data_IF_234754352878
#
_entry.id   IF_234754352878
#
_cell.length_a   1.000
_cell.length_b   1.000
_cell.length_c   1.000
_cell.angle_alpha   90.00
_cell.angle_beta   90.00
_cell.angle_gamma   90.00
#
_symmetry.space_group_name_H-M   'P 1'
#
loop_
_entity.id
_entity.type
_entity.pdbx_description
1 polymer ?
#
# COMPACT_ATOMS: atom_id res chain seq x y z
N UNK A 1 -16.23 17.17 -16.41
CA UNK A 1 -15.83 18.31 -16.17
C UNK A 1 -15.84 18.81 -14.66
N UNK A 2 -14.21 19.24 -14.56
CA UNK A 2 -13.86 19.67 -13.36
C UNK A 2 -14.44 20.54 -12.29
N UNK A 3 -15.76 20.49 -11.40
CA UNK A 3 -15.72 21.93 -10.69
C UNK A 3 -14.92 22.36 -10.00
N UNK A 4 -14.59 23.64 -9.13
CA UNK A 4 -13.56 23.92 -8.09
C UNK A 4 -14.29 24.56 -7.08
N UNK A 5 -14.42 23.89 -6.02
CA UNK A 5 -15.28 24.47 -4.81
C UNK A 5 -14.25 23.73 -3.67
N UNK A 6 -15.68 24.11 -2.48
CA UNK A 6 -14.36 23.39 -0.75
C UNK A 6 -15.89 22.76 -0.58
N UNK A 7 -15.41 21.25 -0.01
CA UNK A 7 -16.63 20.76 0.95
C UNK A 7 -15.47 20.65 2.19
N UNK A 8 -16.68 20.06 2.81
CA UNK A 8 -16.08 19.94 4.84
C UNK A 8 -15.57 18.21 4.39
N UNK A 9 -14.28 18.29 5.25
CA UNK A 9 -13.80 16.96 5.42
C UNK A 9 -14.28 15.66 6.12
N UNK A 10 -15.86 15.87 6.56
CA UNK A 10 -16.29 14.90 6.81
C UNK A 10 -17.64 13.94 5.64
N UNK A 11 -17.31 15.00 4.21
CA UNK A 11 -18.90 14.54 3.35
C UNK A 11 -17.54 14.17 2.58
N UNK A 12 -15.87 13.78 2.48
CA UNK A 12 -15.16 13.23 1.57
C UNK A 12 -15.04 11.65 2.08
N UNK A 13 -15.24 10.73 1.18
CA UNK A 13 -15.46 9.28 1.49
C UNK A 13 -13.71 8.83 1.17
N UNK A 14 -13.92 7.53 1.90
CA UNK A 14 -13.03 6.62 0.86
C UNK A 14 -13.54 5.49 -0.01
N UNK A 15 -12.93 5.22 -0.67
CA UNK A 15 -13.15 4.13 -1.46
C UNK A 15 -12.28 2.92 -1.95
N UNK A 16 -12.20 1.72 -1.19
CA UNK A 16 -10.80 1.01 -1.85
C UNK A 16 -10.34 0.84 -2.92
N UNK A 17 -11.72 0.77 -3.99
CA UNK A 17 -11.70 1.33 -5.26
C UNK A 17 -10.32 1.76 -5.66
N UNK A 18 -10.35 2.84 -5.45
CA UNK A 18 -9.25 4.22 -5.68
C UNK A 18 -7.95 4.35 -4.45
N UNK A 19 -7.51 3.25 -3.99
CA UNK A 19 -6.26 3.06 -3.24
C UNK A 19 -5.50 1.92 -3.82
N UNK A 20 -4.59 2.56 -4.79
CA UNK A 20 -3.80 2.26 -5.95
C UNK A 20 -2.25 1.60 -5.27
N UNK A 21 -1.71 2.14 -3.86
CA UNK A 21 -0.50 2.40 -3.08
C UNK A 21 -1.21 1.59 -2.05
N UNK A 22 -0.35 0.63 -1.51
CA UNK A 22 0.15 -0.38 -0.25
C UNK A 22 0.18 0.17 0.64
N UNK A 23 0.71 1.19 1.12
CA UNK A 23 0.61 2.27 2.24
C UNK A 23 -0.56 3.68 1.98
N UNK A 24 -1.27 3.25 3.05
CA UNK A 24 -2.37 4.43 3.16
C UNK A 24 -1.73 6.20 3.22
N UNK A 25 -0.91 6.06 4.16
CA UNK A 25 -0.37 7.62 4.45
C UNK A 25 1.25 7.08 4.90
N UNK A 26 1.70 8.36 4.55
CA UNK A 26 3.29 8.74 5.12
C UNK A 26 3.48 9.93 5.93
N UNK A 27 3.03 9.23 7.25
CA UNK A 27 3.41 10.33 8.22
C UNK A 27 4.17 11.50 8.12
N UNK A 28 5.94 11.54 7.58
CA UNK A 28 6.59 12.54 7.40
C UNK A 28 6.09 13.42 6.39
N UNK A 29 5.26 12.99 5.25
CA UNK A 29 4.80 13.83 4.59
C UNK A 29 3.57 14.31 4.56
N UNK A 30 2.76 13.95 5.67
CA UNK A 30 1.68 14.69 6.17
C UNK A 30 2.31 15.78 7.18
N UNK A 31 2.82 15.57 8.27
CA UNK A 31 3.56 16.56 8.75
C UNK A 31 4.66 17.76 7.66
N UNK A 32 4.96 17.54 6.95
CA UNK A 32 5.50 18.56 5.66
C UNK A 32 4.38 19.49 5.14
N UNK A 33 3.41 18.80 4.64
CA UNK A 33 1.90 19.27 4.21
C UNK A 33 1.40 20.69 5.69
N UNK A 34 1.35 19.67 6.63
CA UNK A 34 0.69 20.11 7.63
C UNK A 34 1.37 22.08 7.79
N UNK A 35 2.75 21.91 7.51
CA UNK A 35 3.92 23.23 7.61
C UNK A 35 3.36 23.95 6.75
N UNK A 36 3.13 23.37 5.01
CA UNK A 36 2.66 23.93 4.31
C UNK A 36 1.17 25.14 4.46
N UNK A 37 0.40 24.05 4.86
CA UNK A 37 -0.98 24.18 4.91
C UNK A 37 -0.65 25.45 6.13
N UNK A 38 -0.19 25.21 7.19
CA UNK A 38 -0.23 26.68 8.36
C UNK A 38 0.49 27.77 7.80
N UNK A 39 1.44 27.58 7.08
CA UNK A 39 1.63 29.44 6.09
C UNK A 39 0.48 29.38 5.20
N UNK A 40 -0.39 28.94 4.78
CA UNK A 40 -1.42 29.76 4.03
C UNK A 40 -1.16 29.71 2.96
N UNK A 41 0.17 28.57 2.45
CA UNK A 41 0.74 28.87 0.99
C UNK A 41 -0.71 27.87 0.46
N UNK A 42 -1.16 28.58 -1.19
CA UNK A 42 -2.12 27.90 -2.04
C UNK A 42 -1.54 26.29 -2.16
N UNK A 43 -2.57 25.37 -1.69
CA UNK A 43 -2.22 24.25 -2.10
C UNK A 43 -2.76 23.70 -3.45
N UNK A 44 -2.89 22.21 -3.82
CA UNK A 44 -3.73 21.93 -5.04
C UNK A 44 -4.49 21.56 -4.95
N UNK A 45 -6.45 21.62 -4.92
CA UNK A 45 -7.15 21.41 -4.51
C UNK A 45 -7.03 19.43 -4.33
N UNK A 46 -8.01 19.23 -3.54
CA UNK A 46 -7.86 17.29 -3.49
C UNK A 46 -8.83 16.98 -4.83
N UNK A 47 -8.36 16.49 -5.18
CA UNK A 47 -9.33 15.24 -6.40
C UNK A 47 -10.60 14.55 -5.64
N UNK A 48 -11.83 14.77 -6.06
CA UNK A 48 -12.95 14.11 -5.70
C UNK A 48 -14.12 13.65 -6.86
N UNK A 49 -14.91 12.39 -7.08
CA UNK A 49 -15.58 12.17 -7.37
C UNK A 49 -17.04 12.24 -7.17
N UNK A 50 -17.46 13.31 -7.60
CA UNK A 50 -19.00 12.56 -7.19
C UNK A 50 -19.77 11.76 -7.71
N UNK A 51 -20.23 10.86 -6.78
CA UNK A 51 -20.60 9.33 -7.38
C UNK A 51 -21.63 9.31 -7.69
N UNK A 52 -21.48 8.84 -8.95
CA UNK A 52 -23.34 8.54 -10.21
C UNK A 52 -23.10 7.44 -9.99
N UNK A 53 -24.74 6.94 -9.45
CA UNK A 53 -25.61 5.83 -9.70
C UNK A 53 -26.28 5.52 -10.74
N UNK A 54 -27.37 4.75 -11.19
CA UNK A 54 -28.38 4.55 -11.76
C UNK A 54 -29.06 5.70 -12.62
N UNK A 55 -29.82 6.45 -11.28
CA UNK A 55 -30.47 7.15 -11.04
C UNK A 55 -29.83 8.98 -10.93
N UNK A 56 -28.80 8.87 -11.64
CA UNK A 56 -27.84 10.09 -11.46
C UNK A 56 -26.80 10.37 -10.01
N UNK A 57 -26.60 11.54 -9.82
CA UNK A 57 -25.28 11.59 -8.72
C UNK A 57 -26.18 11.03 -7.61
N UNK A 58 -25.37 10.43 -6.67
CA UNK A 58 -25.90 9.66 -5.01
C UNK A 58 -25.60 10.49 -4.45
N UNK A 59 -25.00 11.71 -3.93
CA UNK A 59 -24.72 12.94 -3.17
C UNK A 59 -23.20 12.64 -2.53
N UNK A 60 -22.82 11.19 -2.96
CA UNK A 60 -21.34 11.05 -2.44
C UNK A 60 -20.49 11.32 -3.06
N UNK A 61 -19.00 12.12 -2.30
CA UNK A 61 -17.82 12.78 -2.71
C UNK A 61 -17.17 11.48 -2.49
N UNK A 62 -16.33 10.96 -3.40
CA UNK A 62 -15.29 10.16 -3.49
C UNK A 62 -13.82 10.66 -3.21
N UNK A 63 -12.69 10.40 -2.41
CA UNK A 63 -11.81 10.94 -3.06
C UNK A 63 -10.63 9.99 -4.28
N UNK A 64 -10.65 10.71 -5.30
CA UNK A 64 -9.38 10.22 -5.76
C UNK A 64 -8.07 10.39 -6.00
N UNK A 65 -7.74 11.72 -5.27
CA UNK A 65 -6.67 11.64 -5.23
C UNK A 65 -6.26 13.00 -4.14
N UNK A 66 -5.25 12.92 -3.22
CA UNK A 66 -4.66 13.94 -2.47
C UNK A 66 -5.11 13.26 -1.04
N UNK A 67 -4.96 12.01 -0.48
CA UNK A 67 -5.33 11.74 0.59
C UNK A 67 -4.10 11.58 1.83
N UNK A 68 -2.89 12.63 1.39
CA UNK A 68 -1.88 13.07 2.63
C UNK A 68 -2.09 14.53 3.03
N UNK A 69 -2.89 15.26 1.94
CA UNK A 69 -3.43 16.53 1.97
C UNK A 69 -4.69 16.70 2.79
N UNK A 70 -5.66 15.28 2.40
CA UNK A 70 -7.00 15.70 3.29
C UNK A 70 -6.54 15.09 5.03
N UNK A 71 -5.56 14.28 4.91
CA UNK A 71 -4.98 13.91 6.38
C UNK A 71 -3.96 15.48 7.49
N UNK A 72 -3.47 16.33 6.53
CA UNK A 72 -3.23 17.51 6.75
C UNK A 72 -3.90 18.47 7.21
N UNK A 73 -5.09 18.54 6.16
CA UNK A 73 -6.00 19.35 6.25
C UNK A 73 -7.27 18.65 8.07
N UNK A 74 -7.18 17.53 8.36
CA UNK A 74 -7.34 16.98 9.68
C UNK A 74 -6.60 17.59 10.71
N UNK A 75 -5.55 16.64 10.24
CA UNK A 75 -4.71 17.07 11.59
C UNK A 75 -4.47 18.94 12.11
N UNK A 76 -4.71 19.26 11.15
CA UNK A 76 -4.46 21.14 11.10
C UNK A 76 -6.39 22.00 11.71
N UNK A 77 -7.10 20.67 12.22
CA UNK A 77 -8.55 21.08 12.38
C UNK A 77 -8.87 21.83 11.54
N UNK A 78 -9.16 22.30 10.39
CA UNK A 78 -9.55 22.89 9.04
C UNK A 78 -10.25 22.03 8.48
N UNK A 79 -11.24 21.54 8.65
CA UNK A 79 -11.71 20.85 8.42
C UNK A 79 -13.68 20.82 7.40
N UNK A 80 -13.56 22.41 7.71
CA UNK A 80 -14.78 23.37 7.14
C UNK A 80 -14.52 23.58 5.72
N UNK A 81 -13.92 24.05 5.37
CA UNK A 81 -13.67 24.23 3.55
C UNK A 81 -12.30 23.80 3.29
N UNK A 82 -12.43 22.61 2.87
CA UNK A 82 -11.47 22.00 2.07
C UNK A 82 -11.46 22.09 0.43
N UNK A 83 -10.46 22.58 0.11
CA UNK A 83 -10.31 22.84 -1.20
C UNK A 83 -10.67 21.68 -1.89
N UNK A 84 -11.44 21.39 -3.18
CA UNK A 84 -11.60 20.22 -3.55
C UNK A 84 -11.93 20.95 -5.49
N UNK A 85 -11.63 19.78 -6.27
CA UNK A 85 -11.81 19.53 -7.83
C UNK A 85 -12.86 18.21 -8.52
N UNK A 86 -13.84 18.23 -7.88
CA UNK A 86 -15.02 17.62 -8.27
C UNK A 86 -14.74 17.36 -9.99
N UNK A 87 -14.59 16.37 -9.64
CA UNK A 87 -14.93 15.09 -11.31
C UNK A 87 -16.24 14.38 -11.28
N UNK A 88 -16.48 14.85 -12.76
CA UNK A 88 -18.16 14.13 -12.91
C UNK A 88 -17.86 13.08 -14.01
N UNK A 89 -18.40 11.86 -13.88
CA UNK A 89 -18.27 10.97 -15.18
C UNK A 89 -19.06 9.20 -14.00
N UNK A 90 -18.53 8.24 -15.03
CA UNK A 90 -18.47 6.87 -14.84
C UNK A 90 -17.53 6.60 -13.41
N UNK A 91 -18.20 5.57 -12.87
CA UNK A 91 -16.98 4.79 -12.16
C UNK A 91 -15.46 4.63 -12.67
N UNK A 92 -15.57 3.78 -13.26
CA UNK A 92 -14.50 3.76 -14.80
C UNK A 92 -13.90 5.38 -14.99
N UNK A 93 -14.23 5.81 -15.45
CA UNK A 93 -14.20 7.16 -15.98
C UNK A 93 -13.64 7.94 -15.28
N UNK A 94 -13.60 7.91 -12.97
CA UNK A 94 -13.41 8.23 -11.73
C UNK A 94 -11.67 7.57 -11.51
N UNK A 95 -12.23 6.18 -12.36
CA UNK A 95 -10.54 5.38 -11.37
C UNK A 95 -9.65 5.57 -12.43
N UNK A 96 -9.92 5.94 -13.70
CA UNK A 96 -8.91 6.67 -14.95
C UNK A 96 -8.55 7.83 -13.99
N UNK A 97 -9.16 8.51 -14.05
CA UNK A 97 -8.83 9.89 -13.49
C UNK A 97 -7.92 9.73 -12.59
N UNK A 98 -8.33 9.24 -11.03
CA UNK A 98 -7.66 8.94 -9.93
C UNK A 98 -6.21 8.34 -10.59
N UNK A 99 -5.92 7.09 -11.46
CA UNK A 99 -4.76 6.66 -12.04
C UNK A 99 -3.55 7.99 -12.16
N UNK A 100 -4.45 8.38 -13.68
CA UNK A 100 -3.66 10.20 -14.04
C UNK A 100 -3.23 11.25 -13.03
N UNK A 101 -4.35 11.18 -12.35
CA UNK A 101 -3.31 12.22 -10.96
C UNK A 101 -2.55 11.45 -10.67
N UNK A 102 -2.13 10.34 -9.86
CA UNK A 102 -1.31 9.82 -9.49
C UNK A 102 0.19 9.94 -10.36
N UNK A 103 -0.15 9.54 -11.90
CA UNK A 103 0.69 9.27 -12.65
C UNK A 103 1.26 11.29 -13.03
N UNK A 104 0.97 12.33 -12.34
CA UNK A 104 1.24 13.29 -12.23
C UNK A 104 1.79 13.96 -11.04
N UNK A 105 1.81 13.31 -10.09
CA UNK A 105 1.83 13.36 -8.46
C UNK A 105 3.58 13.66 -8.21
N UNK A 106 3.89 14.34 -7.59
CA UNK A 106 5.25 14.46 -7.17
C UNK A 106 5.88 13.18 -6.77
N UNK A 107 4.80 12.63 -6.12
CA UNK A 107 5.20 10.99 -5.54
C UNK A 107 4.43 9.89 -7.02
N UNK A 108 4.84 9.54 -8.07
CA UNK A 108 4.48 8.50 -8.77
C UNK A 108 4.45 7.34 -7.88
N UNK A 109 3.25 6.20 -8.96
CA UNK A 109 3.23 5.02 -8.48
C UNK A 109 4.28 4.34 -8.64
N UNK A 110 4.96 3.38 -8.26
CA UNK A 110 5.68 2.22 -8.80
C UNK A 110 5.16 1.51 -9.67
N UNK A 111 6.39 0.60 -10.19
CA UNK A 111 5.95 0.19 -11.65
C UNK A 111 5.09 -0.96 -11.35
N UNK A 112 5.50 -2.14 -9.60
CA UNK A 112 4.69 -2.93 -9.31
C UNK A 112 3.03 -2.37 -8.77
N UNK A 113 3.08 -1.01 -8.63
CA UNK A 113 1.65 -0.59 -8.24
C UNK A 113 1.05 -0.39 -9.43
N UNK A 114 1.93 0.68 -10.55
CA UNK A 114 1.48 0.33 -12.00
C UNK A 114 0.75 -0.94 -12.07
N UNK A 115 1.05 -1.67 -12.25
CA UNK A 115 0.70 -3.30 -12.71
C UNK A 115 -0.30 -3.61 -12.01
N UNK A 116 -0.49 -3.61 -10.86
CA UNK A 116 -1.90 -4.41 -9.64
C UNK A 116 -2.41 -2.97 -10.16
N UNK A 117 -2.08 -2.20 -10.19
CA UNK A 117 -3.87 -0.97 -10.44
C UNK A 117 -4.11 -1.57 -11.79
N UNK A 118 -3.25 -1.80 -12.78
CA UNK A 118 -3.68 -2.19 -14.64
C UNK A 118 -4.48 -3.32 -14.19
N UNK A 119 -3.85 -4.62 -13.06
CA UNK A 119 -4.90 -5.79 -13.02
C UNK A 119 -6.02 -5.37 -12.99
N UNK A 120 -6.33 -5.13 -11.73
CA UNK A 120 -7.58 -4.21 -11.09
C UNK A 120 -8.32 -3.88 -12.34
N UNK A 121 -7.80 -3.21 -12.65
CA UNK A 121 -9.04 -2.63 -14.10
C UNK A 121 -8.95 -4.02 -15.05
N UNK A 122 -8.32 -4.93 -15.41
CA UNK A 122 -8.70 -5.84 -16.43
C UNK A 122 -9.37 -6.71 -15.24
N UNK A 123 -9.73 -6.92 -14.20
CA UNK A 123 -10.03 -8.19 -13.84
C UNK A 123 -11.42 -7.41 -13.30
N UNK A 124 -11.80 -6.28 -13.07
CA UNK A 124 -13.21 -5.56 -12.59
C UNK A 124 -13.89 -4.74 -13.89
N UNK A 125 -13.36 -3.93 -14.69
CA UNK A 125 -13.58 -3.42 -16.11
C UNK A 125 -13.42 -3.56 -17.38
N UNK A 126 -12.83 -4.74 -17.49
CA UNK A 126 -12.73 -5.13 -18.57
C UNK A 126 -13.29 -5.00 -20.05
N UNK A 127 -14.99 -4.88 -19.72
CA UNK A 127 -15.90 -4.90 -20.38
C UNK A 127 -15.91 -2.91 -20.51
N UNK A 128 -16.15 -2.24 -19.81
CA UNK A 128 -15.84 -1.21 -19.40
C UNK A 128 -15.08 0.05 -20.47
N UNK A 129 -13.56 -0.63 -19.98
CA UNK A 129 -12.32 -0.07 -20.69
C UNK A 129 -11.85 -1.20 -21.63
N UNK A 130 -11.58 0.06 -22.49
CA UNK A 130 -10.72 -0.51 -23.48
C UNK A 130 -8.68 -0.81 -23.48
N UNK A 131 -8.13 -1.84 -24.26
CA UNK A 131 -7.08 -2.26 -23.34
C UNK A 131 -6.01 -0.81 -23.49
N UNK A 132 -6.15 0.18 -24.79
CA UNK A 132 -5.37 1.28 -24.98
C UNK A 132 -5.84 2.48 -23.72
N UNK A 133 -6.97 1.94 -23.21
CA UNK A 133 -7.63 2.92 -22.41
C UNK A 133 -7.03 2.95 -20.94
N UNK A 134 -6.97 1.17 -20.93
CA UNK A 134 -6.44 0.64 -19.05
C UNK A 134 -4.63 1.47 -19.29
N UNK A 135 -4.04 0.75 -20.36
CA UNK A 135 -3.22 0.83 -20.91
C UNK A 135 -2.27 2.41 -20.43
N UNK A 136 -3.26 3.51 -20.50
CA UNK A 136 -2.66 4.88 -20.66
C UNK A 136 -3.34 5.44 -19.62
N UNK A 137 -4.14 4.74 -18.61
CA UNK A 137 -4.74 5.21 -17.23
C UNK A 137 -3.58 4.83 -16.34
N UNK A 138 -3.24 3.41 -16.29
CA UNK A 138 -2.62 3.11 -15.24
C UNK A 138 -1.02 2.87 -15.43
N UNK A 139 -0.67 3.92 -16.51
CA UNK A 139 0.76 4.23 -16.70
C UNK A 139 1.42 3.11 -17.35
N UNK A 140 0.82 2.15 -17.90
CA UNK A 140 1.71 0.76 -18.48
C UNK A 140 1.34 0.46 -20.11
N UNK A 141 2.63 -0.71 -20.19
CA UNK A 141 2.37 -0.69 -21.70
C UNK A 141 0.88 -1.31 -22.43
N UNK A 142 0.40 -1.25 -23.75
CA UNK A 142 -0.70 -1.92 -24.24
C UNK A 142 -0.51 -3.58 -24.45
N UNK A 143 0.70 -3.91 -24.27
CA UNK A 143 1.44 -5.27 -24.55
C UNK A 143 1.09 -6.17 -23.48
N UNK A 144 1.23 -5.31 -22.12
CA UNK A 144 1.07 -6.12 -21.10
C UNK A 144 -0.52 -6.18 -20.61
N UNK A 145 -1.72 -5.01 -20.53
CA UNK A 145 -2.64 -5.04 -20.46
C UNK A 145 -3.55 -6.10 -21.21
N UNK A 146 -2.92 -6.53 -22.79
CA UNK A 146 -3.52 -7.65 -23.92
C UNK A 146 -2.89 -8.94 -23.02
N UNK A 147 -1.75 -9.05 -22.58
CA UNK A 147 -1.49 -10.50 -21.62
C UNK A 147 -1.94 -10.56 -19.92
N UNK A 148 -2.52 -9.42 -19.64
CA UNK A 148 -3.14 -9.54 -18.55
C UNK A 148 -4.69 -10.02 -18.99
N UNK A 149 -5.54 -9.78 -19.85
CA UNK A 149 -6.89 -9.66 -19.99
C UNK A 149 -6.87 -11.42 -20.38
N UNK A 150 -5.68 -11.75 -21.27
CA UNK A 150 -6.00 -13.47 -21.65
C UNK A 150 -5.40 -14.22 -20.52
N UNK A 151 -4.54 -13.62 -19.81
CA UNK A 151 -4.55 -14.59 -18.05
C UNK A 151 -6.08 -14.29 -17.56
N UNK A 152 -6.25 -12.82 -17.20
CA UNK A 152 -7.56 -12.72 -16.13
C UNK A 152 -8.68 -14.11 -16.93
N UNK A 153 -8.73 -13.90 -18.36
CA UNK A 153 -9.69 -14.97 -19.04
C UNK A 153 -9.75 -16.63 -18.59
N UNK A 154 -8.16 -16.53 -18.49
CA UNK A 154 -7.99 -18.82 -18.26
C UNK A 154 -8.02 -18.94 -16.77
N UNK A 155 -8.03 -17.53 -15.78
CA UNK A 155 -8.34 -17.63 -14.93
C UNK A 155 -9.58 -17.65 -14.08
N UNK A 156 -10.63 -16.87 -15.01
CA UNK A 156 -11.97 -16.67 -15.07
C UNK A 156 -12.82 -18.36 -15.46
N UNK A 157 -11.84 -18.94 -16.01
CA UNK A 157 -12.52 -20.66 -16.82
C UNK A 157 -12.04 -21.13 -15.96
N UNK A 158 -10.90 -21.05 -15.34
CA UNK A 158 -10.22 -22.02 -14.28
C UNK A 158 -10.86 -21.82 -12.99
N UNK A 159 -11.84 -21.42 -12.78
CA UNK A 159 -12.06 -20.19 -11.50
C UNK A 159 -11.09 -20.28 -10.61
N UNK A 160 -9.83 -19.61 -10.41
CA UNK A 160 -8.79 -19.29 -10.20
C UNK A 160 -8.59 -18.33 -9.43
N UNK A 161 -8.56 -18.13 -7.81
CA UNK A 161 -8.55 -16.60 -7.06
C UNK A 161 -7.74 -15.88 -7.77
N UNK A 162 -8.13 -14.26 -7.48
CA UNK A 162 -7.32 -12.72 -7.70
C UNK A 162 -6.98 -13.12 -6.63
N UNK A 163 -5.58 -12.76 -6.30
CA UNK A 163 -4.94 -12.15 -5.54
C UNK A 163 -4.87 -10.35 -5.53
N UNK A 164 -5.15 -10.01 -6.68
CA UNK A 164 -4.41 -8.30 -6.72
C UNK A 164 -3.35 -7.98 -6.83
N UNK A 165 -2.13 -8.87 -7.23
CA UNK A 165 -1.03 -8.84 -7.24
C UNK A 165 -0.74 -9.64 -8.72
N UNK A 166 0.10 -8.69 -9.69
CA UNK A 166 0.51 -9.18 -11.40
C UNK A 166 1.17 -10.30 -11.15
N UNK A 167 1.97 -10.09 -9.68
CA UNK A 167 3.24 -10.37 -9.73
C UNK A 167 3.02 -11.79 -9.77
N UNK A 168 1.68 -12.19 -8.80
CA UNK A 168 1.43 -14.01 -8.28
C UNK A 168 0.33 -14.57 -9.32
N UNK A 169 -0.24 -13.49 -9.80
CA UNK A 169 -1.26 -14.28 -10.61
C UNK A 169 -0.81 -14.35 -11.93
N UNK A 170 -0.01 -13.61 -12.94
CA UNK A 170 0.19 -13.76 -13.64
C UNK A 170 1.24 -15.08 -14.79
N UNK A 171 1.46 -16.16 -13.41
CA UNK A 171 1.44 -17.55 -13.78
C UNK A 171 0.53 -18.36 -13.62
N UNK A 172 0.23 -19.33 -14.49
CA UNK A 172 -0.73 -20.37 -14.25
C UNK A 172 0.19 -21.17 -13.06
N UNK A 173 -1.14 -22.16 -12.38
CA UNK A 173 -0.77 -23.42 -11.39
C UNK A 173 0.03 -24.49 -11.82
N UNK A 174 0.09 -24.47 -13.58
CA UNK A 174 0.98 -25.55 -14.36
C UNK A 174 2.56 -24.60 -14.57
N UNK A 175 2.37 -23.21 -14.78
CA UNK A 175 3.84 -22.80 -14.69
C UNK A 175 4.18 -21.97 -13.43
N UNK A 176 3.41 -22.40 -12.34
CA UNK A 176 4.10 -21.70 -10.95
C UNK A 176 5.07 -23.33 -10.64
N UNK A 177 4.36 -24.79 -10.75
CA UNK A 177 4.64 -25.75 -10.70
C UNK A 177 5.97 -25.97 -11.51
N UNK A 178 5.61 -25.73 -12.75
CA UNK A 178 7.29 -26.37 -13.73
C UNK A 178 8.05 -24.91 -13.34
N UNK A 179 8.11 -23.69 -12.96
CA UNK A 179 9.28 -22.94 -12.63
C UNK A 179 10.21 -23.27 -11.51
N UNK A 180 9.21 -23.38 -10.52
CA UNK A 180 10.02 -24.90 -9.41
C UNK A 180 10.92 -26.04 -9.82
N UNK A 181 10.44 -26.78 -10.84
CA UNK A 181 10.66 -28.12 -11.26
C UNK A 181 11.92 -27.88 -11.98
N UNK A 182 12.44 -26.86 -12.69
CA UNK A 182 13.71 -26.86 -13.06
C UNK A 182 15.22 -26.76 -12.56
N UNK A 183 14.88 -26.72 -11.20
CA UNK A 183 16.07 -26.45 -10.13
C UNK A 183 15.58 -28.20 -8.81
N UNK A 184 16.68 -28.50 -8.97
CA UNK A 184 16.38 -29.29 -7.54
C UNK A 184 16.94 -28.48 -6.60
N UNK A 185 16.22 -29.40 -5.21
CA UNK A 185 16.45 -28.63 -4.35
C UNK A 185 18.07 -28.47 -3.95
N UNK A 186 19.01 -29.15 -4.59
CA UNK A 186 20.64 -28.96 -4.22
C UNK A 186 20.69 -27.44 -5.58
N UNK A 187 20.28 -27.06 -6.45
CA UNK A 187 20.93 -26.20 -6.98
C UNK A 187 19.80 -24.80 -6.40
N UNK A 188 18.74 -25.32 -5.99
CA UNK A 188 18.00 -23.86 -5.18
C UNK A 188 18.89 -23.41 -3.73
N UNK A 189 19.12 -24.71 -3.21
CA UNK A 189 20.52 -24.31 -1.69
C UNK A 189 21.41 -23.80 -2.34
N UNK A 190 21.80 -24.03 -3.69
CA UNK A 190 23.11 -23.22 -4.01
C UNK A 190 23.09 -22.09 -4.81
N UNK A 191 22.37 -21.74 -5.33
CA UNK A 191 22.04 -20.34 -5.45
C UNK A 191 21.31 -19.24 -4.71
N UNK A 192 20.52 -20.16 -3.35
CA UNK A 192 20.64 -19.03 -2.54
C UNK A 192 21.63 -19.05 -1.52
N UNK A 193 22.73 -19.74 -1.75
CA UNK A 193 24.44 -19.50 -0.84
C UNK A 193 24.70 -18.16 -1.73
N UNK A 194 24.84 -18.41 -3.09
CA UNK A 194 25.70 -17.98 -4.14
C UNK A 194 25.16 -16.50 -4.00
N UNK A 195 23.49 -15.71 -3.89
CA UNK A 195 23.08 -14.23 -3.73
C UNK A 195 23.16 -14.13 -2.08
N UNK A 196 23.26 -14.88 -1.20
CA UNK A 196 23.51 -14.85 0.22
C UNK A 196 25.36 -14.36 0.56
N UNK A 197 26.06 -14.76 -0.44
CA UNK A 197 27.21 -14.19 -0.48
C UNK A 197 27.54 -12.95 -0.96
N UNK A 198 26.83 -12.76 -2.46
CA UNK A 198 27.72 -11.67 -3.23
C UNK A 198 26.45 -10.60 -1.92
N UNK A 199 25.40 -10.74 -1.34
CA UNK A 199 24.84 -9.78 -0.32
C UNK A 199 25.69 -9.32 1.26
N UNK A 200 26.43 -10.82 1.28
CA UNK A 200 27.43 -10.45 2.26
C UNK A 200 28.69 -9.18 2.32
N UNK A 201 29.31 -9.62 1.15
CA UNK A 201 30.56 -9.10 0.07
C UNK A 201 29.91 -8.05 -0.08
N UNK A 202 28.47 -7.01 -0.50
CA UNK A 202 27.82 -6.12 -0.83
C UNK A 202 28.12 -5.07 1.03
N UNK A 203 27.26 -6.08 1.51
CA UNK A 203 27.27 -5.30 2.90
C UNK A 203 28.51 -5.48 3.97
N UNK A 204 29.80 -6.07 3.73
CA UNK A 204 30.46 -6.20 3.84
C UNK A 204 31.82 -4.93 3.49
N UNK A 205 31.48 -4.11 2.26
CA UNK A 205 31.75 -3.03 1.56
C UNK A 205 31.72 -2.09 2.62
N UNK A 206 30.59 -1.83 3.51
CA UNK A 206 30.25 -0.67 4.35
C UNK A 206 30.94 -0.77 5.73
N UNK A 207 31.24 0.42 6.62
CA UNK A 207 32.47 0.25 7.62
C UNK A 207 31.21 0.06 8.50
N UNK A 208 31.54 -1.37 9.66
CA UNK A 208 30.86 -1.45 10.85
C UNK A 208 30.30 -0.42 11.74
N UNK A 209 30.74 0.89 11.23
CA UNK A 209 29.72 2.21 11.89
C UNK A 209 28.85 2.41 11.94
N UNK A 210 27.62 1.64 12.57
CA UNK A 210 26.19 2.01 12.60
C UNK A 210 25.25 0.80 11.87
N UNK A 211 25.30 0.31 12.71
CA UNK A 211 24.48 -0.91 12.20
C UNK A 211 22.63 -0.16 12.23
N UNK A 212 22.17 0.56 13.07
CA UNK A 212 20.96 1.12 12.84
C UNK A 212 20.92 1.64 10.67
N UNK A 213 22.53 2.71 11.05
CA UNK A 213 22.51 3.25 9.47
C UNK A 213 22.10 2.43 8.30
N UNK A 214 23.18 1.08 8.50
CA UNK A 214 22.95 -0.35 7.48
C UNK A 214 21.48 -0.24 7.29
N UNK A 215 20.63 -0.76 8.31
CA UNK A 215 19.39 -1.11 8.73
C UNK A 215 18.69 -0.37 7.99
N UNK A 216 18.40 0.75 8.16
CA UNK A 216 18.29 2.03 7.91
C UNK A 216 18.13 2.50 6.24
N UNK A 217 19.79 1.93 5.81
CA UNK A 217 19.83 2.28 4.57
C UNK A 217 19.28 0.88 3.60
N UNK A 218 19.75 -0.08 3.98
CA UNK A 218 18.70 -1.51 3.51
C UNK A 218 17.44 -1.18 3.74
N UNK A 219 16.52 -1.00 4.90
CA UNK A 219 15.17 -0.29 4.91
C UNK A 219 14.84 0.86 3.87
N UNK A 220 15.87 1.85 3.56
CA UNK A 220 15.53 2.38 1.99
C UNK A 220 16.03 1.84 0.94
N UNK A 221 16.96 0.91 0.63
CA UNK A 221 16.95 0.62 -0.23
C UNK A 221 16.01 -0.40 -1.17
N UNK A 222 15.98 -1.01 -0.08
CA UNK A 222 14.81 -2.18 -0.23
C UNK A 222 13.23 -2.46 0.81
N UNK A 223 13.15 -1.28 1.28
CA UNK A 223 11.84 -1.06 1.68
C UNK A 223 10.29 -0.90 0.86
N UNK A 224 10.81 -1.61 -0.47
CA UNK A 224 9.85 -1.92 -1.21
C UNK A 224 9.64 -3.56 -1.25
N UNK A 225 10.48 -3.79 -0.98
CA UNK A 225 11.17 -5.35 -0.76
C UNK A 225 11.17 -5.93 0.06
N UNK A 226 11.11 -5.42 1.53
CA UNK A 226 10.80 -5.71 2.71
C UNK A 226 9.75 -6.42 3.09
N UNK A 227 8.65 -5.86 2.65
CA UNK A 227 6.80 -6.58 2.82
C UNK A 227 6.65 -7.61 2.08
N UNK A 228 7.00 -7.96 1.02
CA UNK A 228 6.67 -9.13 0.26
C UNK A 228 7.68 -10.02 0.70
N UNK A 229 9.05 -9.87 1.08
CA UNK A 229 10.30 -10.59 1.95
C UNK A 229 9.48 -11.15 3.15
N UNK A 230 9.06 -10.14 4.52
CA UNK A 230 8.39 -10.75 5.32
C UNK A 230 7.16 -11.24 5.15
N UNK A 231 6.28 -11.34 4.29
CA UNK A 231 5.78 -12.19 3.78
C UNK A 231 5.75 -13.66 3.62
N UNK A 232 7.48 -13.51 3.13
CA UNK A 232 8.12 -15.05 2.52
C UNK A 232 8.53 -15.25 3.84
N UNK A 233 9.20 -14.71 4.41
CA UNK A 233 10.34 -15.03 5.42
C UNK A 233 9.28 -15.49 7.13
N UNK A 234 8.42 -14.48 7.24
CA UNK A 234 7.42 -14.74 8.49
C UNK A 234 5.67 -15.10 8.29
N UNK A 235 5.68 -14.88 6.79
CA UNK A 235 4.39 -16.06 6.50
C UNK A 235 3.94 -17.28 7.02
N UNK A 236 4.71 -17.92 8.13
CA UNK A 236 4.14 -18.97 7.98
C UNK A 236 4.77 -19.15 9.57
N UNK A 237 3.70 -18.69 10.15
CA UNK A 237 3.40 -18.43 12.11
C UNK A 237 2.62 -16.95 12.24
N UNK A 238 1.84 -17.82 13.44
CA UNK A 238 1.08 -17.29 14.24
C UNK A 238 -0.40 -16.42 13.58
N UNK A 239 -1.24 -17.34 13.81
CA UNK A 239 -2.02 -17.57 15.10
C UNK A 239 -2.77 -16.23 15.59
N UNK A 240 -3.58 -16.04 15.90
CA UNK A 240 -4.38 -14.93 16.14
C UNK A 240 -4.09 -14.14 17.65
N UNK A 241 -3.27 -13.07 17.15
CA UNK A 241 -2.77 -12.41 18.43
C UNK A 241 -3.83 -11.23 18.74
N UNK A 242 -5.08 -11.52 19.24
CA UNK A 242 -5.53 -10.83 19.38
C UNK A 242 -5.42 -9.39 20.77
N UNK A 243 -5.43 -8.18 20.33
CA UNK A 243 -5.39 -7.49 21.51
C UNK A 243 -5.92 -7.61 23.04
N UNK A 244 -5.48 -8.61 23.12
CA UNK A 244 -5.66 -8.04 24.89
C UNK A 244 -5.18 -6.68 25.46
N UNK A 245 -6.04 -5.60 26.16
CA UNK A 245 -5.64 -4.65 26.66
C UNK A 245 -4.63 -4.92 27.52
N UNK A 246 -3.15 -3.65 27.13
CA UNK A 246 -2.13 -4.00 27.97
C UNK A 246 -2.52 -3.24 29.44
N UNK A 247 -3.07 -4.28 30.42
CA UNK A 247 -3.38 -3.44 31.87
C UNK A 247 -2.36 -3.15 32.41
N UNK A 248 -2.19 -1.73 33.05
CA UNK A 248 -0.86 -1.35 33.44
C UNK A 248 -0.35 -2.46 34.45
N UNK A 249 1.17 -2.60 34.46
CA UNK A 249 2.08 -3.01 35.16
C UNK A 249 1.43 -2.82 36.54
N UNK A 250 0.94 -3.94 37.00
CA UNK A 250 0.74 -4.17 38.79
C UNK A 250 1.88 -4.04 39.44
N UNK A 251 1.94 -2.68 40.19
CA UNK A 251 3.24 -2.37 41.01
C UNK A 251 2.78 -2.86 42.44
N UNK A 252 3.56 -4.67 42.49
CA UNK A 252 3.90 -5.19 43.84
C UNK A 252 4.23 -4.14 45.05
N UNK A 253 3.47 -3.33 45.61
CA UNK A 253 3.87 -2.46 47.12
C UNK A 253 4.88 -3.25 47.72
N UNK A 254 5.78 -2.07 47.78
CA UNK A 254 6.89 -2.63 48.59
C UNK A 254 6.45 -3.12 50.38
N UNK A 255 7.19 -4.15 50.60
CA UNK A 255 7.01 -5.13 51.76
C UNK A 255 7.78 -3.84 52.64
N UNK A 256 6.37 -3.78 53.63
CA UNK A 256 6.77 -2.78 54.70
C UNK A 256 7.63 -3.73 55.68
N UNK A 257 8.44 -3.05 56.33
CA UNK A 257 10.10 -2.84 57.17
C UNK A 257 9.51 -3.42 58.08
N UNK A 258 8.43 -4.58 58.72
CA UNK A 258 8.16 -5.18 59.41
C UNK A 258 7.73 -6.57 59.90
N UNK A 259 8.42 -7.24 58.58
CA UNK A 259 8.35 -9.24 58.36
C UNK A 259 9.68 -9.31 58.30
N UNK A 260 10.50 -8.77 58.40
CA UNK A 260 11.85 -8.99 58.74
C UNK A 260 12.55 -10.04 59.64
N UNK A 261 11.37 -10.11 60.22
CA UNK A 261 11.94 -10.98 62.17
C UNK A 261 10.90 -11.79 61.68
N UNK A 262 11.32 -13.29 61.70
CA UNK A 262 10.98 -14.68 61.46
C UNK A 262 11.38 -15.47 60.40
N UNK A 263 12.58 -16.01 59.77
CA UNK A 263 12.72 -17.20 59.82
C UNK A 263 14.08 -17.11 59.89
N UNK A 264 14.58 -18.54 60.92
CA UNK A 264 15.73 -18.58 61.66
C UNK A 264 16.51 -19.31 60.62
N UNK A 265 18.29 -19.66 60.74
CA UNK A 265 18.98 -19.90 60.11
C UNK A 265 19.38 -21.24 60.03
N UNK A 266 19.65 -22.22 58.92
CA UNK A 266 20.36 -23.60 59.06
C UNK A 266 19.72 -24.15 57.35
N UNK A 267 20.93 -24.34 57.09
CA UNK A 267 21.02 -24.84 56.08
C UNK A 267 22.02 -23.93 54.13
#
# INVERSE_FOLDING_TARGET
>A
MTIHTTLAAGEIRHDHDFIFRASATDRHHVRTLQTILARRTKVEPLLVWRETGEDGPTGRFVLLDGRHRLAAYVNLKRTQSVPVAIFEGSRAEAIEAALQANAMAKLPLTASERNNAAWRLVWDYSQELSIARTARAAGVSVRLVSMMRARAKTMKETNQEWSGSWAKDRRGPDEAQGAHMNMTDAQRRREIKELAKTLREAAGMWPKRDRELFADALAEAFGRYHQEAAEYLYGQGEEDFYDEPVGKPDVEPEPSVKELEDVNPDF
#
